data_IF_761749367267
#
_entry.id   IF_761749367267
#
_cell.length_a   1.000
_cell.length_b   1.000
_cell.length_c   1.000
_cell.angle_alpha   90.00
_cell.angle_beta   90.00
_cell.angle_gamma   90.00
#
_symmetry.space_group_name_H-M   'P 1'
#
loop_
_entity.id
_entity.type
_entity.pdbx_description
1 polymer ?
#
# COMPACT_ATOMS: atom_id res chain seq x y z
N UNK A 1 18.34 -18.87 0.23
CA UNK A 1 16.67 -19.73 0.21
C UNK A 1 16.84 -20.49 -1.18
N UNK A 2 16.32 -19.71 -2.49
CA UNK A 2 15.91 -19.89 -3.50
C UNK A 2 17.32 -21.05 -4.36
N UNK A 3 18.86 -20.29 -4.07
CA UNK A 3 19.66 -21.02 -4.60
C UNK A 3 19.78 -22.85 -4.38
N UNK A 4 19.07 -22.83 -2.82
CA UNK A 4 19.30 -23.63 -2.02
C UNK A 4 18.25 -25.03 -3.02
N UNK A 5 17.41 -24.09 -3.30
CA UNK A 5 16.18 -25.05 -3.98
C UNK A 5 16.62 -25.25 -5.12
N UNK A 6 17.24 -24.70 -5.90
CA UNK A 6 17.77 -25.08 -7.36
C UNK A 6 18.85 -26.07 -7.33
N UNK A 7 19.48 -26.06 -6.36
CA UNK A 7 20.34 -26.83 -6.49
C UNK A 7 19.63 -28.27 -6.22
N UNK A 8 18.91 -28.34 -4.99
CA UNK A 8 17.94 -29.37 -4.36
C UNK A 8 16.89 -30.21 -5.85
N UNK A 9 17.34 -29.17 -6.49
CA UNK A 9 16.14 -30.23 -7.99
C UNK A 9 14.86 -29.40 -7.90
N UNK A 10 14.39 -28.22 -7.30
CA UNK A 10 13.14 -27.88 -7.54
C UNK A 10 12.56 -27.61 -8.83
N UNK A 11 11.43 -28.37 -9.43
CA UNK A 11 10.96 -28.07 -10.76
C UNK A 11 9.92 -26.59 -10.81
N UNK A 12 9.66 -25.91 -9.70
CA UNK A 12 9.02 -24.64 -9.59
C UNK A 12 9.81 -24.20 -8.20
N UNK A 13 9.37 -22.64 -8.35
CA UNK A 13 9.74 -21.50 -7.21
C UNK A 13 8.47 -21.03 -6.98
N UNK A 14 7.84 -21.00 -5.90
CA UNK A 14 6.92 -20.04 -5.20
C UNK A 14 7.30 -19.16 -4.61
N UNK A 15 7.32 -17.59 -4.89
CA UNK A 15 8.27 -16.72 -4.33
C UNK A 15 7.34 -15.49 -3.32
N UNK A 16 7.53 -15.50 -2.13
CA UNK A 16 6.77 -13.97 -1.60
C UNK A 16 8.29 -13.30 -0.78
N UNK A 17 8.13 -12.14 -1.79
CA UNK A 17 9.33 -11.37 -1.61
C UNK A 17 8.70 -10.67 -0.37
N UNK A 18 10.25 -10.18 0.64
CA UNK A 18 9.81 -9.23 1.41
C UNK A 18 10.36 -7.69 0.74
N UNK A 19 11.46 -7.94 0.07
CA UNK A 19 12.08 -6.71 -0.99
C UNK A 19 11.85 -7.15 -2.44
N UNK A 20 10.67 -6.83 -3.49
CA UNK A 20 10.87 -7.86 -4.24
C UNK A 20 11.86 -7.22 -5.57
N UNK A 21 12.94 -5.73 -5.17
CA UNK A 21 13.87 -5.56 -5.90
C UNK A 21 15.16 -6.48 -5.68
N UNK A 22 15.02 -7.25 -4.86
CA UNK A 22 16.57 -7.42 -4.07
C UNK A 22 16.86 -8.88 -5.06
N UNK A 23 15.80 -9.76 -5.53
CA UNK A 23 16.45 -11.17 -5.85
C UNK A 23 16.76 -11.35 -7.29
N UNK A 24 17.33 -10.27 -8.16
CA UNK A 24 17.70 -10.79 -9.73
C UNK A 24 18.90 -11.63 -9.80
N UNK A 25 19.74 -11.88 -8.90
CA UNK A 25 20.94 -12.84 -9.25
C UNK A 25 19.77 -14.29 -9.47
N UNK A 26 19.01 -14.72 -7.93
CA UNK A 26 18.88 -15.84 -7.78
C UNK A 26 17.60 -16.41 -8.96
N UNK A 27 16.94 -15.04 -9.57
CA UNK A 27 16.22 -15.24 -10.53
C UNK A 27 16.71 -15.28 -11.52
N UNK A 28 17.64 -14.86 -12.07
CA UNK A 28 18.45 -15.44 -12.80
C UNK A 28 19.44 -16.50 -13.27
N UNK A 29 19.48 -17.13 -11.69
CA UNK A 29 19.59 -18.28 -12.12
C UNK A 29 18.09 -19.73 -12.02
N UNK A 30 17.15 -19.21 -11.25
CA UNK A 30 16.63 -20.10 -11.97
C UNK A 30 16.06 -20.26 -13.44
N UNK A 31 15.84 -18.87 -13.91
CA UNK A 31 15.63 -18.94 -15.39
C UNK A 31 16.94 -19.65 -16.35
N UNK A 32 17.85 -19.71 -15.87
CA UNK A 32 18.76 -20.43 -16.68
C UNK A 32 19.23 -21.63 -16.25
N UNK A 33 18.38 -22.24 -15.11
CA UNK A 33 18.03 -23.52 -15.12
C UNK A 33 16.41 -24.27 -15.49
N UNK A 34 15.97 -23.25 -16.42
CA UNK A 34 14.59 -23.31 -16.43
C UNK A 34 13.55 -23.61 -15.56
N UNK A 35 13.71 -23.40 -14.61
CA UNK A 35 12.61 -23.35 -13.09
C UNK A 35 11.76 -22.61 -13.46
N UNK A 36 10.72 -22.65 -13.91
CA UNK A 36 9.31 -21.39 -13.92
C UNK A 36 9.17 -21.04 -12.17
N UNK A 37 9.12 -19.25 -12.45
CA UNK A 37 9.07 -18.92 -10.94
C UNK A 37 7.65 -18.22 -11.07
N UNK A 38 6.79 -18.36 -10.16
CA UNK A 38 5.58 -17.65 -9.26
C UNK A 38 5.72 -17.06 -8.39
N UNK A 39 5.58 -15.42 -8.23
CA UNK A 39 5.36 -13.91 -7.82
C UNK A 39 4.28 -14.69 -6.63
N UNK A 40 4.38 -14.48 -5.26
CA UNK A 40 2.98 -14.79 -4.56
C UNK A 40 3.13 -13.28 -3.85
N UNK A 41 1.58 -12.99 -4.01
CA UNK A 41 1.41 -11.49 -3.02
C UNK A 41 2.12 -10.62 -4.14
N UNK A 42 3.64 -10.58 -3.71
CA UNK A 42 4.47 -9.33 -4.18
C UNK A 42 5.08 -9.60 -5.30
N UNK A 43 5.07 -8.64 -5.87
CA UNK A 43 5.63 -8.50 -7.54
C UNK A 43 7.32 -8.79 -7.32
N UNK A 44 8.11 -9.77 -7.70
CA UNK A 44 9.15 -9.67 -8.31
C UNK A 44 9.87 -8.57 -8.91
N UNK A 45 10.31 -7.84 -8.54
CA UNK A 45 11.24 -6.34 -9.65
C UNK A 45 12.53 -6.71 -10.27
N UNK A 46 12.36 -6.02 -11.53
CA UNK A 46 13.68 -5.98 -12.20
C UNK A 46 13.74 -7.59 -12.56
N UNK A 47 13.06 -8.29 -12.90
CA UNK A 47 13.69 -9.33 -13.59
C UNK A 47 12.37 -10.09 -14.66
N UNK A 48 12.97 -11.10 -15.90
CA UNK A 48 12.42 -11.49 -16.70
C UNK A 48 11.64 -12.74 -16.05
N UNK A 49 12.83 -13.29 -15.22
CA UNK A 49 12.67 -15.12 -15.29
C UNK A 49 10.97 -15.37 -14.33
N UNK A 50 9.78 -14.22 -14.23
CA UNK A 50 8.76 -14.59 -13.15
C UNK A 50 7.75 -14.86 -14.39
N UNK A 51 7.09 -16.42 -14.03
CA UNK A 51 6.62 -16.81 -15.15
C UNK A 51 4.66 -16.61 -15.15
N UNK A 52 4.57 -16.58 -13.70
CA UNK A 52 3.38 -15.78 -13.22
C UNK A 52 3.03 -15.38 -11.88
N UNK A 53 2.38 -14.30 -11.43
CA UNK A 53 2.18 -13.70 -10.73
C UNK A 53 0.36 -13.82 -10.20
N UNK A 54 0.84 -14.51 -8.31
CA UNK A 54 -0.91 -14.78 -8.26
C UNK A 54 -0.86 -13.54 -6.94
N UNK A 55 -1.82 -12.86 -7.01
CA UNK A 55 -2.16 -11.42 -6.04
C UNK A 55 -3.28 -10.93 -6.17
N UNK A 56 -3.88 -9.66 -5.80
CA UNK A 56 -5.19 -9.74 -5.78
C UNK A 56 -5.28 -8.46 -6.23
N UNK A 57 -6.36 -7.86 -7.17
CA UNK A 57 -6.20 -6.62 -8.02
C UNK A 57 -5.99 -5.68 -6.81
N UNK A 58 -5.11 -4.90 -6.50
CA UNK A 58 -4.95 -4.07 -5.30
C UNK A 58 -5.24 -2.97 -5.20
N UNK A 59 -5.41 -2.84 -6.86
CA UNK A 59 -5.97 -1.22 -7.08
C UNK A 59 -7.06 -1.15 -6.84
N UNK A 60 -7.87 -2.23 -7.12
CA UNK A 60 -9.37 -2.12 -7.25
C UNK A 60 -9.94 -2.14 -5.60
N UNK A 61 -9.01 -2.66 -4.72
CA UNK A 61 -8.90 -2.92 -2.85
C UNK A 61 -8.88 -1.10 -2.83
N UNK A 62 -7.97 -0.61 -3.07
CA UNK A 62 -7.67 0.72 -2.97
C UNK A 62 -9.00 1.89 -3.17
N UNK A 63 -9.78 1.32 -4.49
CA UNK A 63 -10.75 2.22 -4.88
C UNK A 63 -11.90 1.85 -3.92
N UNK A 64 -12.32 0.73 -3.75
CA UNK A 64 -13.52 0.18 -2.97
C UNK A 64 -13.28 0.45 -1.63
N UNK A 65 -11.63 1.35 -0.96
CA UNK A 65 -11.73 1.70 0.28
C UNK A 65 -12.04 3.16 0.38
N UNK A 66 -11.95 4.19 -1.03
CA UNK A 66 -12.25 5.01 -1.60
C UNK A 66 -13.52 5.36 -1.29
N UNK A 67 -13.70 4.65 -2.43
CA UNK A 67 -15.98 4.03 -2.06
C UNK A 67 -16.49 4.49 -1.15
N UNK A 68 -15.83 3.50 -0.16
CA UNK A 68 -16.46 3.10 1.20
C UNK A 68 -16.70 4.49 2.06
N UNK A 69 -15.38 5.56 1.80
CA UNK A 69 -15.63 6.69 2.47
C UNK A 69 -16.45 7.51 1.80
N UNK A 70 -16.61 7.68 0.29
CA UNK A 70 -17.02 8.55 -0.09
C UNK A 70 -18.56 8.05 0.02
N UNK A 71 -19.16 6.91 0.30
CA UNK A 71 -20.37 6.08 0.66
C UNK A 71 -21.53 6.53 2.07
N UNK A 72 -19.97 5.88 2.94
CA UNK A 72 -20.20 5.85 4.35
C UNK A 72 -20.73 7.57 4.55
N UNK A 73 -19.93 8.89 4.43
CA UNK A 73 -20.13 10.31 4.53
C UNK A 73 -21.29 10.91 3.70
N UNK A 74 -22.05 10.20 2.95
CA UNK A 74 -22.71 10.69 1.61
C UNK A 74 -21.86 11.91 0.85
N UNK A 75 -20.71 11.87 0.46
CA UNK A 75 -19.91 13.29 0.06
C UNK A 75 -20.23 13.60 -1.49
N UNK A 76 -21.37 12.60 -1.94
CA UNK A 76 -21.78 13.11 -3.10
C UNK A 76 -23.39 14.52 -3.19
N UNK A 77 -23.94 14.14 -1.74
CA UNK A 77 -25.05 14.75 -0.97
C UNK A 77 -24.63 16.07 -0.15
N UNK A 78 -23.64 15.68 0.91
CA UNK A 78 -22.91 16.44 1.54
C UNK A 78 -22.11 16.84 1.23
N UNK A 79 -22.03 18.85 1.92
CA UNK A 79 -21.19 19.27 1.52
C UNK A 79 -19.46 19.59 2.27
N UNK A 80 -19.57 19.01 3.70
CA UNK A 80 -18.74 19.27 4.46
C UNK A 80 -18.12 20.12 5.00
N UNK A 81 -16.89 20.59 5.19
CA UNK A 81 -16.03 19.20 5.30
C UNK A 81 -15.66 18.53 6.48
N UNK A 82 -15.10 17.38 6.12
CA UNK A 82 -14.61 16.33 6.66
C UNK A 82 -13.11 15.86 6.65
N UNK A 83 -12.49 15.78 8.07
CA UNK A 83 -11.04 15.98 8.48
C UNK A 83 -10.51 14.81 8.05
N UNK A 84 -10.17 14.19 6.99
CA UNK A 84 -9.63 12.90 6.75
C UNK A 84 -7.70 12.68 7.01
N UNK A 85 -7.22 11.95 7.67
CA UNK A 85 -6.33 11.38 7.39
C UNK A 85 -5.47 10.08 6.66
N UNK A 86 -4.33 10.14 6.10
CA UNK A 86 -3.94 8.94 5.49
C UNK A 86 -2.53 8.04 6.01
N UNK A 87 -2.77 6.92 6.08
CA UNK A 87 -1.55 5.88 6.21
C UNK A 87 -1.43 4.95 5.15
N UNK A 88 -0.34 4.83 4.36
CA UNK A 88 -0.32 4.16 3.37
C UNK A 88 1.19 3.26 3.86
N UNK A 89 1.00 2.55 3.09
CA UNK A 89 1.66 1.04 3.32
C UNK A 89 3.89 0.98 3.46
N UNK A 90 4.21 0.32 2.73
CA UNK A 90 5.63 0.13 2.80
C UNK A 90 6.61 0.99 0.87
N UNK A 91 7.18 1.89 0.79
CA UNK A 91 7.21 1.98 -0.31
C UNK A 91 7.86 1.08 -1.21
N UNK A 92 8.73 -0.18 -0.69
CA UNK A 92 9.21 -1.24 -1.15
C UNK A 92 8.63 -2.45 -1.72
N UNK A 93 6.95 -2.15 -1.35
CA UNK A 93 5.94 -2.80 -1.86
C UNK A 93 5.17 -2.21 -2.65
N UNK A 94 5.14 -2.88 -3.77
CA UNK A 94 4.50 -2.68 -5.17
C UNK A 94 2.85 -2.08 -5.15
N UNK A 95 2.27 -3.49 -4.10
CA UNK A 95 1.10 -3.74 -3.36
C UNK A 95 0.51 -2.34 -3.17
N UNK A 96 1.77 -1.20 -2.23
CA UNK A 96 1.38 -0.14 -0.99
C UNK A 96 0.89 0.93 -2.18
N UNK A 97 1.85 1.04 -3.29
CA UNK A 97 1.37 2.33 -4.42
C UNK A 97 0.03 2.20 -4.96
N UNK A 98 -0.17 0.65 -5.29
CA UNK A 98 -1.63 0.66 -5.94
C UNK A 98 -2.94 1.17 -4.76
N UNK A 99 -2.93 0.34 -3.28
CA UNK A 99 -3.99 0.55 -2.56
C UNK A 99 -3.80 2.06 -2.35
N UNK A 100 -2.80 3.07 -2.38
CA UNK A 100 -3.16 4.11 -2.53
C UNK A 100 -3.55 4.74 -3.64
N UNK A 101 -3.12 4.98 -4.59
CA UNK A 101 -3.59 5.32 -6.06
C UNK A 101 -4.91 5.06 -6.23
N UNK A 102 -5.18 3.78 -6.12
CA UNK A 102 -7.02 3.29 -6.44
C UNK A 102 -7.78 4.34 -5.10
N UNK A 103 -7.26 4.05 -4.02
CA UNK A 103 -7.98 5.24 -3.19
C UNK A 103 -8.26 6.71 -3.55
N UNK A 104 -6.92 7.03 -3.74
CA UNK A 104 -7.00 8.92 -4.10
C UNK A 104 -7.66 8.73 -5.09
N UNK A 105 -7.64 8.42 -6.38
CA UNK A 105 -8.71 8.22 -7.42
C UNK A 105 -9.74 8.27 -7.68
N UNK A 106 -10.17 7.79 -6.36
CA UNK A 106 -11.84 8.48 -5.92
C UNK A 106 -11.62 9.31 -5.03
N UNK A 107 -11.02 9.55 -3.92
CA UNK A 107 -11.52 10.50 -2.99
C UNK A 107 -10.31 12.29 -3.60
N UNK A 108 -9.44 12.25 -4.73
CA UNK A 108 -9.17 13.64 -5.13
C UNK A 108 -10.36 14.35 -5.40
N UNK A 109 -11.25 13.83 -6.17
CA UNK A 109 -12.17 14.63 -7.05
C UNK A 109 -12.57 15.59 -5.15
N UNK A 110 -12.80 14.84 -4.32
CA UNK A 110 -13.79 15.51 -2.77
C UNK A 110 -12.97 16.42 -2.27
N UNK A 111 -11.46 16.07 -2.53
CA UNK A 111 -10.23 16.86 -1.59
C UNK A 111 -10.60 18.26 -2.31
N UNK A 112 -10.38 18.21 -3.54
CA UNK A 112 -10.70 19.53 -4.75
C UNK A 112 -11.50 20.35 -4.56
N UNK A 113 -12.55 19.82 -4.49
CA UNK A 113 -14.25 20.19 -3.78
C UNK A 113 -14.05 21.01 -2.35
N UNK A 114 -13.16 20.42 -1.19
CA UNK A 114 -12.90 21.24 -0.02
C UNK A 114 -14.09 20.11 0.71
N UNK A 115 -14.65 19.17 0.24
CA UNK A 115 -15.32 18.26 1.04
C UNK A 115 -14.43 17.51 1.71
N UNK A 116 -13.11 17.08 1.46
CA UNK A 116 -12.64 16.55 2.36
C UNK A 116 -11.22 17.28 2.84
N UNK A 117 -10.90 16.82 3.64
CA UNK A 117 -9.55 18.02 4.09
C UNK A 117 -8.81 17.41 4.73
N UNK A 118 -7.29 17.22 4.58
CA UNK A 118 -6.49 16.68 4.79
C UNK A 118 -5.46 17.20 6.10
N UNK A 119 -5.72 17.53 7.26
CA UNK A 119 -5.78 18.58 7.96
C UNK A 119 -3.82 18.94 8.31
N UNK A 120 -3.61 17.73 8.57
CA UNK A 120 -1.84 17.21 8.64
C UNK A 120 -0.97 17.93 7.22
N UNK A 121 -1.56 18.41 5.93
CA UNK A 121 -1.37 18.26 4.85
C UNK A 121 -0.74 17.48 3.98
N UNK A 122 -0.30 16.24 4.89
CA UNK A 122 0.41 14.81 4.07
C UNK A 122 -0.34 14.13 3.70
N UNK A 123 -0.15 14.49 2.48
CA UNK A 123 -1.86 13.63 1.45
C UNK A 123 -0.84 12.86 -0.03
N UNK A 124 0.88 13.15 -0.20
CA UNK A 124 1.16 12.19 -1.13
C UNK A 124 1.42 10.57 -0.48
N UNK A 125 2.06 9.97 -1.55
CA UNK A 125 2.34 8.71 -0.98
C UNK A 125 3.27 8.34 -0.10
N UNK A 126 4.57 9.50 -0.40
CA UNK A 126 5.88 9.23 0.29
C UNK A 126 5.93 9.62 1.59
N UNK A 127 4.81 11.30 2.13
CA UNK A 127 4.34 11.20 2.97
C UNK A 127 3.47 10.74 4.21
N UNK A 128 2.58 9.89 3.44
CA UNK A 128 2.25 9.02 4.00
C UNK A 128 2.66 6.70 4.46
N UNK A 129 3.72 7.05 3.88
CA UNK A 129 4.71 5.67 4.10
C UNK A 129 4.47 5.34 5.33
N UNK A 130 4.60 4.00 5.12
CA UNK A 130 5.08 3.39 6.48
C UNK A 130 5.97 2.61 6.32
N UNK A 131 7.22 2.25 6.50
CA UNK A 131 8.36 1.93 5.62
C UNK A 131 8.35 0.32 6.39
N UNK A 132 8.46 -0.67 5.63
CA UNK A 132 8.54 -1.86 5.92
C UNK A 132 7.37 -2.54 7.23
N UNK A 133 5.89 -1.52 6.22
CA UNK A 133 4.73 -1.77 7.39
C UNK A 133 4.92 -2.02 8.81
N UNK A 134 5.87 -1.29 9.03
CA UNK A 134 6.27 -0.97 11.21
C UNK A 134 4.95 -0.23 11.48
N UNK A 135 4.18 -1.41 12.19
CA UNK A 135 2.89 -0.48 13.01
C UNK A 135 3.35 0.64 13.70
N UNK A 136 4.78 0.15 14.93
CA UNK A 136 5.00 1.10 15.83
C UNK A 136 5.32 2.95 14.63
N UNK A 137 5.81 2.60 13.80
CA UNK A 137 5.78 4.04 12.84
C UNK A 137 4.79 4.53 12.60
N UNK A 138 3.64 3.79 11.70
CA UNK A 138 2.40 4.00 11.51
C UNK A 138 1.90 4.62 12.98
N UNK A 139 1.53 4.10 14.08
CA UNK A 139 1.56 4.73 15.41
C UNK A 139 1.85 6.26 15.73
N UNK A 140 3.47 6.18 15.75
CA UNK A 140 4.34 7.52 16.02
C UNK A 140 3.90 8.82 15.27
N UNK A 141 3.68 8.42 14.09
CA UNK A 141 3.27 9.28 12.59
C UNK A 141 1.80 9.54 13.10
N UNK A 142 1.01 8.92 13.37
CA UNK A 142 -0.50 9.08 14.12
C UNK A 142 -0.25 9.45 15.31
N UNK A 143 0.43 9.91 16.65
CA UNK A 143 0.44 10.11 17.81
C UNK A 143 0.67 11.50 17.26
N UNK A 144 2.12 12.17 16.64
CA UNK A 144 2.04 13.21 15.97
C UNK A 144 1.46 14.17 15.28
N UNK A 145 0.93 13.45 14.20
CA UNK A 145 -0.16 14.69 13.41
C UNK A 145 -1.48 14.94 14.58
N UNK A 146 -1.86 13.77 15.51
CA UNK A 146 -3.12 14.31 16.50
C UNK A 146 -2.37 15.54 17.07
N UNK A 147 -1.87 15.16 17.73
CA UNK A 147 -0.92 16.39 19.07
C UNK A 147 -0.45 17.48 17.91
N UNK A 148 0.17 17.75 16.74
CA UNK A 148 0.21 18.99 15.97
C UNK A 148 -0.91 19.51 15.38
N UNK A 149 -1.71 18.29 14.95
CA UNK A 149 -2.96 19.43 14.07
C UNK A 149 -4.45 19.02 14.63
N UNK A 150 -4.51 18.44 15.87
CA UNK A 150 -5.53 18.07 16.17
C UNK A 150 -5.97 18.70 17.92
N UNK A 151 -4.50 18.73 18.66
CA UNK A 151 -4.58 19.53 19.55
C UNK A 151 -5.81 20.31 19.95
N UNK A 152 -6.54 21.16 19.21
CA UNK A 152 -7.48 22.15 19.43
C UNK A 152 -8.64 21.50 19.83
N UNK A 153 -9.12 19.87 19.62
CA UNK A 153 -9.94 19.17 20.05
C UNK A 153 -10.63 19.37 18.74
N UNK A 154 -10.39 19.46 17.80
CA UNK A 154 -10.98 18.94 16.18
C UNK A 154 -10.44 17.24 15.98
N UNK A 155 -11.96 16.48 15.27
CA UNK A 155 -12.00 15.47 15.11
C UNK A 155 -10.81 14.77 13.89
N UNK A 156 -10.71 13.71 13.88
CA UNK A 156 -10.67 13.20 12.76
C UNK A 156 -11.76 12.35 12.44
N UNK A 157 -12.32 12.73 11.29
CA UNK A 157 -13.95 12.06 10.80
C UNK A 157 -13.38 10.70 10.23
N UNK A 158 -11.74 10.63 9.78
CA UNK A 158 -11.88 9.54 8.94
C UNK A 158 -9.91 9.33 9.04
N UNK A 159 -9.99 8.11 8.75
CA UNK A 159 -8.44 7.96 8.81
C UNK A 159 -8.60 6.82 7.81
N UNK A 160 -7.93 6.71 6.77
CA UNK A 160 -7.58 5.90 5.58
C UNK A 160 -6.24 4.80 5.78
N UNK A 161 -6.67 3.73 6.16
CA UNK A 161 -5.13 3.18 6.15
C UNK A 161 -5.75 1.85 5.20
N UNK A 162 -3.70 2.00 4.58
CA UNK A 162 -4.00 0.62 3.33
C UNK A 162 -4.09 -1.20 4.22
N UNK A 163 -4.20 -1.54 5.57
CA UNK A 163 -4.05 -2.49 6.22
C UNK A 163 -4.37 -2.68 7.49
N UNK A 164 -4.91 -3.09 8.38
CA UNK A 164 -5.52 -2.88 9.57
C UNK A 164 -4.30 -3.31 10.56
N UNK A 165 -2.65 -3.93 10.40
CA UNK A 165 -1.60 -3.73 11.00
C UNK A 165 -1.36 -2.11 11.85
N UNK A 166 -1.66 -1.43 10.33
CA UNK A 166 -1.50 -0.13 10.38
C UNK A 166 -2.27 0.77 11.05
N UNK A 167 -3.49 0.55 11.12
CA UNK A 167 -4.57 1.30 11.31
C UNK A 167 -4.71 1.91 12.42
#
# INVERSE_FOLDING_TARGET
>A
QIENMISSGANVLVIAAIEGSSLGEALDMAKSANIPVIAYDRLLMNSDAVSYYATFDNYMVGTKQGQYIVDTLDLDNVDGPFNLEITAGDPGDNNAGYFYNGAMDVLNPYIEAGKLVVVSGQSSFDECATPVWATETAQSRAENILSSNYADGTQVDVWLCSNDSTA
#
